data_IF_437463371454
#
_entry.id   IF_437463371454
#
_cell.length_a   1.000
_cell.length_b   1.000
_cell.length_c   1.000
_cell.angle_alpha   90.00
_cell.angle_beta   90.00
_cell.angle_gamma   90.00
#
_symmetry.space_group_name_H-M   'P 1'
#
loop_
_entity.id
_entity.type
_entity.pdbx_description
1 polymer ?
#
# COMPACT_ATOMS: atom_id res chain seq x y z
N UNK A 1 40.05 26.02 -24.42
CA UNK A 1 39.84 25.23 -25.85
C UNK A 1 40.35 23.88 -26.05
N UNK A 2 39.85 22.77 -25.97
CA UNK A 2 40.83 21.62 -26.69
C UNK A 2 40.11 21.25 -27.64
N UNK A 3 40.88 20.89 -28.52
CA UNK A 3 40.65 20.94 -30.00
C UNK A 3 39.79 19.47 -30.48
N UNK A 4 38.34 19.49 -30.70
CA UNK A 4 37.70 18.64 -31.15
C UNK A 4 37.83 17.80 -32.50
N UNK A 5 38.63 16.88 -33.07
CA UNK A 5 38.32 16.79 -34.23
C UNK A 5 37.31 16.01 -34.51
N UNK A 6 36.51 17.08 -35.44
CA UNK A 6 35.20 16.58 -35.68
C UNK A 6 34.96 15.78 -36.73
N UNK A 7 34.39 14.74 -36.29
CA UNK A 7 33.60 13.54 -37.14
C UNK A 7 33.96 13.49 -38.20
N UNK A 8 33.95 12.73 -39.44
CA UNK A 8 33.10 12.74 -40.91
C UNK A 8 32.46 11.69 -40.88
N UNK A 9 31.39 11.85 -41.87
CA UNK A 9 30.82 10.31 -42.09
C UNK A 9 31.45 9.22 -42.48
N UNK A 10 32.03 9.21 -43.06
CA UNK A 10 33.14 8.02 -43.53
C UNK A 10 34.02 7.45 -42.59
N UNK A 11 34.54 8.48 -41.38
CA UNK A 11 35.22 8.00 -40.33
C UNK A 11 34.48 7.05 -39.62
N UNK A 12 32.92 7.79 -38.96
CA UNK A 12 31.58 7.02 -38.38
C UNK A 12 31.36 5.56 -38.82
N UNK A 13 31.76 5.21 -40.12
CA UNK A 13 31.76 3.83 -41.08
C UNK A 13 32.52 3.07 -40.33
N UNK A 14 33.71 4.00 -41.13
CA UNK A 14 35.00 2.95 -40.81
C UNK A 14 35.89 2.37 -39.60
N UNK A 15 35.37 3.73 -38.32
CA UNK A 15 35.94 3.17 -37.04
C UNK A 15 35.72 1.70 -36.00
N UNK A 16 36.76 1.55 -35.51
CA UNK A 16 36.43 -0.10 -34.51
C UNK A 16 35.19 0.33 -33.35
N UNK A 17 34.91 -0.56 -32.61
CA UNK A 17 34.67 -0.50 -31.45
C UNK A 17 35.43 0.36 -30.47
N UNK A 18 34.50 1.45 -29.73
CA UNK A 18 35.44 2.42 -29.23
C UNK A 18 34.60 3.75 -28.87
N UNK A 19 35.14 4.65 -27.79
CA UNK A 19 34.02 5.50 -28.02
C UNK A 19 35.02 6.99 -28.30
N UNK A 20 34.20 7.58 -29.41
CA UNK A 20 35.58 8.87 -30.08
C UNK A 20 34.13 10.31 -30.05
N UNK A 21 34.82 11.55 -29.79
CA UNK A 21 34.33 12.68 -29.38
C UNK A 21 34.30 13.32 -31.09
N UNK A 22 32.93 13.86 -31.47
CA UNK A 22 32.67 14.55 -32.37
C UNK A 22 33.08 16.02 -31.97
N UNK A 23 32.67 16.61 -30.57
CA UNK A 23 32.75 17.43 -29.97
C UNK A 23 32.06 18.27 -29.18
N UNK A 24 32.03 19.61 -28.62
CA UNK A 24 30.81 20.16 -28.16
C UNK A 24 29.73 19.10 -26.97
N UNK A 25 30.73 18.07 -26.47
CA UNK A 25 29.99 17.45 -25.73
C UNK A 25 29.03 15.72 -26.38
N UNK A 26 29.24 15.76 -27.69
CA UNK A 26 29.13 14.82 -28.27
C UNK A 26 29.80 14.18 -28.30
N UNK A 27 29.44 12.45 -28.32
CA UNK A 27 30.46 10.94 -28.25
C UNK A 27 29.54 9.93 -29.47
N UNK A 28 30.12 9.35 -29.91
CA UNK A 28 30.11 8.17 -30.73
C UNK A 28 30.57 7.18 -29.57
N UNK A 29 29.50 5.70 -29.38
CA UNK A 29 29.95 4.94 -28.67
C UNK A 29 29.45 3.54 -29.57
N UNK A 30 30.80 3.13 -29.86
CA UNK A 30 30.35 1.89 -30.82
C UNK A 30 31.04 0.77 -29.60
N UNK A 31 29.91 -0.93 -29.84
CA UNK A 31 30.44 -1.97 -28.93
C UNK A 31 30.93 -2.98 -29.51
N UNK A 32 31.81 -3.77 -29.03
CA UNK A 32 32.46 -4.83 -29.76
C UNK A 32 31.01 -5.90 -30.34
N UNK A 33 29.62 -5.85 -29.88
CA UNK A 33 28.70 -6.38 -30.91
C UNK A 33 28.13 -5.76 -32.10
N UNK A 34 29.00 -4.71 -32.77
CA UNK A 34 28.64 -3.92 -33.92
C UNK A 34 27.59 -3.10 -33.58
N UNK A 35 26.77 -2.95 -32.18
CA UNK A 35 25.91 -1.67 -32.07
C UNK A 35 26.77 -0.48 -31.44
N UNK A 36 25.93 0.69 -32.04
CA UNK A 36 26.74 1.98 -32.49
C UNK A 36 25.65 2.89 -31.69
N UNK A 37 25.59 3.95 -31.12
CA UNK A 37 24.87 5.20 -30.41
C UNK A 37 25.42 6.75 -30.04
N UNK A 38 24.68 7.42 -30.49
CA UNK A 38 25.11 8.88 -30.01
C UNK A 38 24.60 9.20 -28.37
N UNK A 39 25.85 9.69 -27.86
CA UNK A 39 25.83 9.89 -26.76
C UNK A 39 26.40 11.35 -26.57
N UNK A 40 25.35 12.41 -25.63
CA UNK A 40 25.59 13.71 -25.53
C UNK A 40 25.75 13.81 -24.08
N UNK A 41 26.91 14.45 -23.40
CA UNK A 41 27.50 14.42 -22.44
C UNK A 41 27.40 16.18 -21.88
N UNK A 42 27.00 16.18 -20.54
CA UNK A 42 26.72 17.69 -20.20
C UNK A 42 26.60 17.68 -18.70
N UNK A 43 27.02 18.88 -18.28
CA UNK A 43 27.06 19.57 -16.59
C UNK A 43 25.66 20.27 -16.38
N UNK A 44 24.93 19.81 -15.43
CA UNK A 44 23.45 20.31 -15.31
C UNK A 44 23.82 21.03 -13.54
N UNK A 45 24.06 22.04 -13.15
CA UNK A 45 23.62 22.27 -11.81
C UNK A 45 25.29 21.60 -10.68
N UNK A 46 26.30 21.57 -11.44
CA UNK A 46 27.64 20.90 -11.19
C UNK A 46 27.87 19.65 -10.94
N UNK A 47 26.62 19.05 -11.44
CA UNK A 47 26.60 17.36 -11.69
C UNK A 47 26.71 17.29 -13.18
N UNK A 48 28.29 15.68 -13.24
CA UNK A 48 28.15 15.74 -14.83
C UNK A 48 26.96 14.52 -15.21
N UNK A 49 26.40 14.45 -16.57
CA UNK A 49 25.32 13.83 -16.95
C UNK A 49 25.52 13.56 -18.21
N UNK A 50 24.78 11.83 -18.44
CA UNK A 50 25.32 12.02 -20.20
C UNK A 50 23.52 11.15 -20.03
N UNK A 51 23.08 11.58 -22.03
CA UNK A 51 21.82 11.57 -22.70
C UNK A 51 22.09 10.79 -23.93
N UNK A 52 21.02 9.58 -24.14
CA UNK A 52 21.33 9.36 -25.67
C UNK A 52 20.65 9.75 -25.88
N UNK A 53 21.02 9.62 -27.78
CA UNK A 53 20.83 10.80 -28.73
C UNK A 53 19.67 9.77 -29.66
N UNK A 54 20.39 8.29 -30.24
CA UNK A 54 19.73 7.34 -30.63
C UNK A 54 20.83 6.27 -31.51
N UNK A 55 20.52 5.53 -31.66
CA UNK A 55 21.55 4.67 -32.31
C UNK A 55 21.96 4.86 -33.66
N UNK A 56 23.28 4.82 -34.05
CA UNK A 56 24.02 5.30 -35.36
C UNK A 56 22.82 4.18 -36.85
N UNK A 57 21.98 3.18 -36.57
CA UNK A 57 21.22 2.72 -37.68
C UNK A 57 20.28 3.64 -37.99
N UNK A 58 19.48 4.31 -36.85
CA UNK A 58 18.75 5.33 -37.35
C UNK A 58 18.74 6.65 -36.77
N UNK A 59 19.81 7.51 -36.48
CA UNK A 59 20.57 8.31 -36.33
C UNK A 59 21.59 9.06 -36.91
N UNK A 60 21.72 9.58 -38.20
CA UNK A 60 22.71 10.00 -38.90
C UNK A 60 23.61 10.90 -38.09
N UNK A 61 24.94 11.31 -38.46
CA UNK A 61 25.80 12.22 -38.23
C UNK A 61 25.25 13.60 -37.45
N UNK A 62 24.74 14.31 -38.74
CA UNK A 62 23.92 15.66 -39.05
C UNK A 62 23.15 15.62 -38.15
N UNK A 63 21.92 14.78 -37.92
CA UNK A 63 20.82 14.56 -36.58
C UNK A 63 21.58 14.47 -35.06
N UNK A 64 22.19 14.15 -34.95
CA UNK A 64 23.02 13.55 -33.58
C UNK A 64 23.07 14.46 -33.19
N UNK A 65 23.98 15.84 -34.42
CA UNK A 65 24.44 17.31 -34.27
C UNK A 65 23.08 18.13 -34.15
N UNK A 66 22.21 18.09 -34.44
CA UNK A 66 20.95 18.98 -34.15
C UNK A 66 20.43 18.52 -33.20
N UNK A 67 20.14 17.19 -32.98
CA UNK A 67 19.79 16.81 -31.24
C UNK A 67 20.63 17.31 -30.22
N UNK A 68 22.12 16.87 -29.98
CA UNK A 68 22.82 17.52 -29.62
C UNK A 68 22.91 18.98 -29.02
N UNK A 69 22.64 19.83 -30.44
CA UNK A 69 22.15 21.75 -30.14
C UNK A 69 20.70 21.78 -29.34
N UNK A 70 19.77 20.83 -29.47
CA UNK A 70 18.45 20.94 -29.04
C UNK A 70 19.17 20.70 -27.54
N UNK A 71 19.83 19.37 -27.26
CA UNK A 71 19.84 18.90 -25.55
C UNK A 71 20.55 20.49 -24.99
N UNK A 72 21.55 20.91 -25.82
CA UNK A 72 22.50 22.32 -25.04
C UNK A 72 21.97 23.11 -25.32
N UNK A 73 20.57 23.84 -25.91
CA UNK A 73 19.89 24.77 -25.49
C UNK A 73 18.74 24.71 -24.29
N UNK A 74 17.94 23.29 -23.84
CA UNK A 74 17.95 23.06 -22.87
C UNK A 74 18.65 22.98 -21.35
N UNK A 75 19.79 23.06 -21.34
CA UNK A 75 20.23 22.66 -20.47
C UNK A 75 20.99 23.85 -20.26
N UNK A 76 21.07 25.13 -21.14
CA UNK A 76 21.32 26.39 -21.00
C UNK A 76 20.44 27.00 -20.76
N UNK A 77 19.09 27.23 -20.66
CA UNK A 77 17.64 27.47 -20.11
C UNK A 77 17.56 26.62 -18.38
N UNK A 78 18.57 25.55 -18.11
CA UNK A 78 18.54 25.23 -16.82
C UNK A 78 17.65 23.57 -16.78
N UNK A 79 17.04 23.37 -17.98
CA UNK A 79 16.17 22.42 -17.88
C UNK A 79 17.00 20.60 -18.22
N UNK A 80 16.41 20.32 -17.52
CA UNK A 80 17.17 18.42 -17.31
C UNK A 80 16.89 17.81 -18.31
N UNK A 81 17.28 17.64 -19.42
CA UNK A 81 16.52 17.00 -20.87
C UNK A 81 16.23 15.37 -20.71
N UNK A 82 17.20 14.90 -19.85
CA UNK A 82 16.54 13.57 -18.91
C UNK A 82 15.09 13.37 -18.50
N UNK A 83 15.06 14.50 -17.50
CA UNK A 83 13.90 15.11 -17.03
C UNK A 83 12.89 14.56 -18.25
N UNK A 84 12.77 15.66 -19.18
CA UNK A 84 11.53 16.54 -19.80
C UNK A 84 11.49 14.81 -20.79
N UNK A 85 12.87 14.69 -21.22
CA UNK A 85 12.01 13.22 -21.92
C UNK A 85 11.42 11.73 -21.59
N UNK A 86 11.65 12.05 -20.08
CA UNK A 86 11.39 11.03 -18.98
C UNK A 86 9.47 11.53 -18.89
N UNK A 87 9.25 13.07 -18.40
CA UNK A 87 8.03 13.38 -18.62
C UNK A 87 7.37 13.17 -19.72
N UNK A 88 7.90 13.09 -20.82
CA UNK A 88 7.04 12.84 -22.50
C UNK A 88 6.73 12.02 -22.90
N UNK A 89 7.59 10.76 -22.36
CA UNK A 89 7.48 9.31 -22.43
C UNK A 89 6.45 9.22 -21.62
N UNK A 90 6.40 9.84 -20.46
CA UNK A 90 5.01 9.23 -19.18
C UNK A 90 4.46 9.62 -20.10
N UNK A 91 3.78 10.80 -20.40
CA UNK A 91 2.54 11.57 -20.92
C UNK A 91 1.99 10.51 -21.70
N UNK A 92 2.51 9.81 -22.59
CA UNK A 92 2.12 8.75 -23.20
C UNK A 92 1.66 7.09 -22.76
N UNK A 93 2.30 6.92 -21.69
CA UNK A 93 1.98 5.45 -21.15
C UNK A 93 0.59 6.39 -20.03
N UNK A 94 0.58 7.39 -19.70
CA UNK A 94 -0.57 7.61 -18.61
C UNK A 94 -1.56 7.62 -19.45
N UNK A 95 -2.04 7.73 -20.24
CA UNK A 95 -3.62 7.85 -21.33
C UNK A 95 -3.69 6.23 -20.90
N UNK A 96 -3.29 5.43 -20.73
CA UNK A 96 -3.92 4.16 -20.75
C UNK A 96 -3.88 3.28 -19.37
N UNK A 97 -3.32 3.78 -17.74
CA UNK A 97 -3.25 3.34 -16.67
C UNK A 97 -4.73 3.34 -16.17
N UNK A 98 -5.09 2.26 -16.19
CA UNK A 98 -6.63 1.51 -15.44
C UNK A 98 -6.56 2.13 -14.22
N UNK A 99 -7.40 2.44 -13.62
CA UNK A 99 -7.93 2.34 -11.82
C UNK A 99 -7.54 1.19 -11.14
N UNK A 100 -7.78 0.18 -11.84
CA UNK A 100 -7.68 -1.49 -11.36
C UNK A 100 -5.97 -1.82 -10.92
N UNK A 101 -5.54 -0.63 -12.29
CA UNK A 101 -4.11 -1.08 -12.08
C UNK A 101 -2.78 -0.27 -11.38
N UNK A 102 -3.52 0.85 -11.26
CA UNK A 102 -3.23 2.02 -9.93
C UNK A 102 -3.53 1.25 -8.47
N UNK A 103 -4.66 1.00 -8.49
CA UNK A 103 -4.84 0.32 -7.23
C UNK A 103 -4.06 -0.73 -6.89
N UNK A 104 -3.51 -1.73 -7.57
CA UNK A 104 -2.53 -2.52 -6.86
C UNK A 104 -1.55 -1.87 -6.71
N UNK A 105 -0.91 -0.98 -7.60
CA UNK A 105 -0.05 -0.72 -7.03
C UNK A 105 0.55 0.58 -6.53
N UNK A 106 -1.02 1.26 -5.95
CA UNK A 106 -0.79 1.81 -4.89
C UNK A 106 -0.88 0.90 -3.31
N UNK A 107 -1.89 0.10 -3.76
CA UNK A 107 -1.54 -1.24 -2.45
C UNK A 107 -0.68 -1.53 -2.07
N UNK A 108 0.83 -2.27 -2.77
CA UNK A 108 2.22 -2.57 -3.08
C UNK A 108 2.79 -1.65 -2.33
N UNK A 109 2.50 -0.44 -2.41
CA UNK A 109 3.60 0.80 -1.47
C UNK A 109 3.03 0.57 0.08
N UNK A 110 1.47 0.65 -0.07
CA UNK A 110 0.35 0.74 1.22
C UNK A 110 1.14 -0.37 2.42
N UNK A 111 1.49 -1.60 1.44
CA UNK A 111 1.27 -3.10 2.14
C UNK A 111 2.50 -2.86 3.28
N UNK A 112 3.37 -2.54 2.98
CA UNK A 112 4.60 -2.45 3.50
C UNK A 112 4.69 -1.29 4.92
N UNK A 113 3.61 -0.76 5.50
CA UNK A 113 3.23 -0.08 6.39
C UNK A 113 1.98 -0.59 7.25
N UNK A 114 1.20 -1.57 6.64
CA UNK A 114 0.29 -2.16 6.97
C UNK A 114 0.91 -3.79 8.07
N UNK A 115 0.12 -3.55 8.93
CA UNK A 115 0.22 -4.98 10.19
C UNK A 115 -0.06 -5.98 9.42
N UNK A 116 0.91 -7.25 9.52
CA UNK A 116 1.02 -8.51 8.68
C UNK A 116 0.99 -8.53 7.31
N UNK A 117 1.40 -7.37 7.00
CA UNK A 117 1.70 -6.36 4.97
C UNK A 117 0.43 -6.62 4.42
N UNK A 118 0.07 -6.44 5.41
CA UNK A 118 -1.74 -6.47 4.75
C UNK A 118 -2.29 -8.00 4.24
N UNK A 119 -1.95 -8.79 4.99
CA UNK A 119 -2.46 -10.30 4.68
C UNK A 119 -3.95 -10.38 4.91
N UNK A 120 -4.65 -10.11 5.68
CA UNK A 120 -5.91 -10.04 6.17
C UNK A 120 -6.65 -9.24 4.95
N UNK A 121 -6.50 -8.90 3.69
CA UNK A 121 -7.28 -8.42 2.91
C UNK A 121 -8.02 -6.81 3.16
N UNK A 122 -8.02 -6.57 4.55
CA UNK A 122 -9.56 -5.43 4.71
C UNK A 122 -9.05 -4.65 4.31
N UNK A 123 -7.43 -4.02 3.49
CA UNK A 123 -7.20 -2.71 3.31
C UNK A 123 -7.75 -2.61 1.75
N UNK A 124 -7.65 -3.59 0.97
CA UNK A 124 -7.85 -3.63 -0.88
C UNK A 124 -9.73 -4.00 -0.64
N UNK A 125 -10.09 -4.76 0.18
CA UNK A 125 -11.05 -5.43 0.06
C UNK A 125 -12.70 -4.08 0.14
N UNK A 126 -12.68 -3.13 0.84
CA UNK A 126 -13.61 -1.98 0.23
C UNK A 126 -13.21 -1.40 -1.42
N UNK A 127 -12.16 -1.74 -1.81
CA UNK A 127 -11.83 -1.17 -3.40
C UNK A 127 -12.59 -2.23 -4.63
N UNK A 128 -12.24 -3.21 -3.98
CA UNK A 128 -12.39 -4.67 -4.79
C UNK A 128 -13.85 -5.15 -4.97
N UNK A 129 -14.62 -4.99 -3.57
CA UNK A 129 -16.12 -5.20 -3.43
C UNK A 129 -17.01 -4.05 -4.04
N UNK A 130 -16.65 -2.51 -3.69
CA UNK A 130 -17.74 -1.52 -4.24
C UNK A 130 -17.03 -0.32 -5.63
N UNK A 131 -15.92 -0.63 -5.77
CA UNK A 131 -14.99 0.83 -7.01
C UNK A 131 -14.69 -0.36 -8.17
N UNK A 132 -14.11 -1.16 -8.04
CA UNK A 132 -12.91 -2.12 -9.22
C UNK A 132 -14.01 -2.43 -9.95
N UNK A 133 -15.34 -3.08 -9.81
CA UNK A 133 -16.11 -3.82 -10.51
C UNK A 133 -16.74 -2.89 -11.64
N UNK A 134 -16.97 -2.26 -11.17
CA UNK A 134 -17.67 -0.81 -12.02
C UNK A 134 -16.53 0.22 -12.64
N UNK A 135 -15.64 0.35 -12.25
CA UNK A 135 -14.71 1.53 -12.34
C UNK A 135 -13.30 1.12 -12.78
N UNK A 136 -12.92 -0.30 -12.26
CA UNK A 136 -11.53 -0.94 -12.23
C UNK A 136 -10.94 -0.69 -13.84
N UNK A 137 -11.19 -1.31 -14.51
CA UNK A 137 -11.40 -1.30 -16.26
C UNK A 137 -10.86 0.14 -16.54
N UNK A 138 -11.73 1.20 -16.26
CA UNK A 138 -11.25 2.86 -16.97
C UNK A 138 -10.20 3.41 -16.23
N UNK A 139 -9.86 4.29 -17.76
CA UNK A 139 -8.74 4.90 -17.00
C UNK A 139 -8.59 5.96 -16.02
N UNK A 140 -8.03 6.44 -15.43
CA UNK A 140 -8.27 7.14 -13.85
C UNK A 140 -8.15 8.25 -14.16
N UNK A 141 -7.65 9.09 -15.30
CA UNK A 141 -7.96 10.39 -15.88
C UNK A 141 -9.34 10.67 -16.48
N UNK A 142 -10.01 9.20 -17.26
CA UNK A 142 -11.32 9.28 -17.44
C UNK A 142 -12.50 9.53 -16.25
N UNK A 143 -12.39 9.21 -14.71
CA UNK A 143 -13.08 9.04 -14.12
C UNK A 143 -13.94 10.67 -13.76
N UNK A 144 -14.86 10.76 -14.14
CA UNK A 144 -15.29 12.04 -12.64
C UNK A 144 -16.13 11.17 -11.68
N UNK A 145 -16.61 12.27 -10.94
CA UNK A 145 -17.08 12.86 -9.62
C UNK A 145 -18.40 11.73 -9.34
N UNK A 146 -19.24 11.64 -10.59
CA UNK A 146 -20.83 11.09 -11.23
C UNK A 146 -20.04 9.91 -11.24
N UNK A 147 -19.60 9.60 -12.25
CA UNK A 147 -19.00 7.47 -11.95
C UNK A 147 -18.66 7.13 -10.38
N UNK A 148 -17.92 7.99 -9.62
CA UNK A 148 -17.55 7.77 -8.15
C UNK A 148 -19.07 7.59 -7.46
N UNK A 149 -20.07 8.41 -7.58
CA UNK A 149 -21.23 8.56 -6.87
C UNK A 149 -22.19 7.42 -7.36
N UNK A 150 -22.37 7.16 -8.63
CA UNK A 150 -23.16 6.00 -9.38
C UNK A 150 -22.55 4.98 -8.60
N UNK A 151 -21.35 4.67 -8.60
CA UNK A 151 -20.72 3.44 -8.04
C UNK A 151 -21.18 3.17 -6.63
N UNK A 152 -20.98 4.33 -5.94
CA UNK A 152 -21.02 4.03 -4.54
C UNK A 152 -22.66 4.47 -3.55
N UNK A 153 -23.33 4.82 -4.67
CA UNK A 153 -24.60 5.17 -4.03
C UNK A 153 -25.77 4.45 -3.62
N UNK A 154 -25.60 3.28 -4.00
CA UNK A 154 -26.76 2.37 -3.49
C UNK A 154 -25.91 1.57 -1.69
N UNK A 155 -24.49 1.73 -2.11
CA UNK A 155 -23.76 0.87 -0.38
C UNK A 155 -23.74 2.16 0.41
N UNK A 156 -23.75 3.79 0.06
CA UNK A 156 -23.66 5.16 0.86
C UNK A 156 -24.61 5.16 1.54
N UNK A 157 -26.31 4.09 0.93
CA UNK A 157 -27.61 4.41 2.31
C UNK A 157 -27.43 2.86 2.88
N UNK A 158 -27.26 1.75 2.13
CA UNK A 158 -27.18 0.86 2.79
C UNK A 158 -26.06 0.41 4.02
N UNK A 159 -24.63 0.72 3.42
CA UNK A 159 -23.57 0.58 4.24
C UNK A 159 -22.57 1.14 4.15
N UNK A 160 -23.10 2.16 4.86
CA UNK A 160 -22.20 3.97 4.56
C UNK A 160 -20.94 3.36 5.07
N UNK A 161 -20.60 2.50 6.36
CA UNK A 161 -19.27 2.92 6.86
C UNK A 161 -18.35 2.46 6.11
N UNK A 162 -19.02 0.49 5.35
CA UNK A 162 -17.94 0.18 3.98
C UNK A 162 -17.57 1.41 3.02
N UNK A 163 -18.59 1.88 2.49
CA UNK A 163 -18.36 2.98 1.37
C UNK A 163 -17.39 4.02 1.74
N UNK A 164 -17.49 5.03 2.35
CA UNK A 164 -16.80 5.57 3.66
C UNK A 164 -15.22 5.25 3.56
N UNK A 165 -15.20 3.88 3.88
CA UNK A 165 -13.67 3.24 3.46
C UNK A 165 -13.76 3.12 2.52
N UNK A 166 -14.15 2.97 1.33
CA UNK A 166 -13.94 2.89 -0.06
C UNK A 166 -13.76 4.12 -0.36
N UNK A 167 -14.32 5.33 -0.26
CA UNK A 167 -13.77 6.18 -1.16
C UNK A 167 -12.39 6.82 -0.01
N UNK A 168 -12.64 6.66 1.33
CA UNK A 168 -11.16 6.69 1.90
C UNK A 168 -9.76 5.68 1.36
N UNK A 169 -9.99 4.75 0.74
CA UNK A 169 -8.78 4.10 -0.06
C UNK A 169 -8.66 4.39 -1.53
N UNK A 170 -9.82 5.29 -2.12
CA UNK A 170 -9.91 5.93 -3.10
C UNK A 170 -9.09 7.04 -3.07
N UNK A 171 -8.97 7.92 -2.49
CA UNK A 171 -8.46 8.88 -2.34
C UNK A 171 -7.03 8.30 -2.06
N UNK A 172 -6.07 7.45 -1.48
CA UNK A 172 -5.03 6.86 -1.60
C UNK A 172 -4.56 6.59 -2.97
N UNK A 173 -5.40 6.06 -3.69
CA UNK A 173 -5.11 5.42 -4.99
C UNK A 173 -4.83 6.79 -5.89
N UNK A 174 -5.80 7.92 -5.95
CA UNK A 174 -5.13 9.52 -6.50
C UNK A 174 -4.42 9.67 -6.15
N UNK A 175 -3.92 9.17 -4.63
CA UNK A 175 -2.77 10.45 -4.33
C UNK A 175 -1.40 9.49 -5.16
N UNK A 176 -1.46 8.41 -5.34
CA UNK A 176 -0.67 7.64 -5.90
C UNK A 176 -0.37 8.10 -7.00
N UNK A 177 -1.59 8.19 -7.80
CA UNK A 177 -1.56 8.24 -9.40
C UNK A 177 -0.95 9.79 -9.48
N UNK A 178 -1.12 11.00 -8.92
CA UNK A 178 -0.82 12.24 -8.64
C UNK A 178 1.20 11.74 -8.53
N UNK A 179 1.29 10.82 -7.17
CA UNK A 179 3.02 10.80 -7.66
C UNK A 179 3.39 9.72 -8.59
N UNK A 180 2.47 9.49 -9.55
CA UNK A 180 2.96 8.72 -10.78
C UNK A 180 2.75 9.54 -11.97
N UNK A 181 2.41 10.80 -11.79
CA UNK A 181 2.43 12.02 -12.46
C UNK A 181 1.04 11.79 -13.30
N UNK A 182 0.18 11.12 -13.16
CA UNK A 182 -1.14 11.26 -13.79
C UNK A 182 -1.80 12.33 -13.79
N UNK A 183 -2.48 12.97 -14.81
CA UNK A 183 -3.42 14.15 -14.83
C UNK A 183 -4.39 13.93 -14.22
N UNK A 184 -4.78 13.82 -12.79
CA UNK A 184 -5.85 13.34 -12.41
C UNK A 184 -6.06 14.69 -10.87
N UNK A 185 -7.50 14.84 -10.91
CA UNK A 185 -8.35 16.00 -10.41
C UNK A 185 -8.60 14.96 -8.89
N UNK A 186 -7.56 15.57 -7.53
CA UNK A 186 -7.66 14.72 -5.88
C UNK A 186 -8.99 14.99 -5.11
N UNK A 187 -9.47 16.48 -5.33
CA UNK A 187 -10.72 16.87 -5.35
C UNK A 187 -11.93 16.36 -5.52
N UNK A 188 -11.85 15.22 -6.64
CA UNK A 188 -13.12 14.48 -7.36
C UNK A 188 -13.60 13.48 -6.31
N UNK A 189 -13.40 12.86 -5.22
CA UNK A 189 -13.06 12.58 -4.20
C UNK A 189 -14.47 13.06 -3.48
N UNK A 190 -13.73 14.25 -2.83
CA UNK A 190 -15.00 15.10 -2.18
C UNK A 190 -15.78 15.93 -2.66
N UNK A 191 -15.91 16.26 -4.44
CA UNK A 191 -16.72 16.61 -5.13
C UNK A 191 -17.89 14.76 -4.84
N UNK A 192 -17.28 14.01 -5.20
CA UNK A 192 -17.91 12.95 -5.14
C UNK A 192 -18.84 12.38 -3.59
N UNK A 193 -18.49 13.33 -2.80
CA UNK A 193 -18.84 12.90 -1.22
C UNK A 193 -19.80 13.81 -0.97
N UNK A 194 -19.57 14.91 -1.58
CA UNK A 194 -21.05 16.28 -1.77
C UNK A 194 -21.80 15.86 -2.35
N UNK A 195 -21.81 15.01 -3.63
CA UNK A 195 -22.98 14.23 -4.48
C UNK A 195 -23.64 13.71 -3.76
N UNK A 196 -23.06 12.80 -3.12
CA UNK A 196 -23.75 11.58 -2.20
C UNK A 196 -24.50 11.94 -1.10
N UNK A 197 -24.06 13.48 -0.58
CA UNK A 197 -24.79 13.82 0.55
C UNK A 197 -24.66 13.21 1.83
N UNK A 198 -25.25 13.93 2.73
CA UNK A 198 -24.83 13.60 4.36
C UNK A 198 -26.00 12.40 4.30
N UNK A 199 -25.17 10.78 4.54
CA UNK A 199 -25.89 9.92 5.24
C UNK A 199 -25.68 9.91 6.13
N UNK A 200 -26.96 10.08 6.89
CA UNK A 200 -27.20 10.00 8.65
C UNK A 200 -27.46 8.85 8.78
N UNK A 201 -26.57 7.99 8.79
CA UNK A 201 -25.89 6.67 9.35
C UNK A 201 -27.15 6.85 11.07
N UNK A 202 -28.22 5.93 10.91
CA UNK A 202 -28.40 5.18 12.19
C UNK A 202 -27.53 4.51 13.19
N UNK A 203 -26.58 5.11 14.06
CA UNK A 203 -26.11 4.04 14.78
C UNK A 203 -26.33 2.97 15.31
N UNK A 204 -26.67 1.93 14.75
CA UNK A 204 -26.92 0.82 15.41
C UNK A 204 -26.00 0.30 16.66
N UNK A 205 -26.60 0.77 17.46
CA UNK A 205 -25.12 0.20 18.92
C UNK A 205 -25.59 -1.16 18.71
N UNK A 206 -24.43 -2.23 19.08
CA UNK A 206 -24.48 -3.42 19.36
C UNK A 206 -25.24 -3.76 21.01
N UNK A 207 -25.85 -3.83 21.19
CA UNK A 207 -26.28 -4.57 22.37
C UNK A 207 -25.06 -5.11 23.33
N UNK A 208 -24.89 -4.67 24.70
CA UNK A 208 -24.11 -4.59 25.34
C UNK A 208 -25.10 -5.56 26.82
N UNK A 209 -24.04 -6.73 27.39
CA UNK A 209 -24.68 -7.43 28.33
C UNK A 209 -24.76 -6.30 29.64
N UNK A 210 -25.59 -6.15 30.94
CA UNK A 210 -25.23 -5.40 31.95
C UNK A 210 -24.35 -5.97 32.46
N UNK A 211 -23.62 -4.91 32.59
CA UNK A 211 -22.32 -5.11 34.20
C UNK A 211 -22.61 -6.32 34.78
N UNK A 212 -24.11 -6.05 35.14
CA UNK A 212 -24.38 -6.60 36.80
C UNK A 212 -24.83 -8.30 36.82
N UNK A 213 -25.01 -8.28 35.28
CA UNK A 213 -25.23 -9.65 34.64
C UNK A 213 -23.73 -10.86 33.97
N UNK A 214 -22.78 -9.61 34.49
CA UNK A 214 -21.66 -10.22 33.74
C UNK A 214 -21.07 -11.45 35.10
N UNK A 215 -21.11 -10.97 36.08
CA UNK A 215 -20.67 -12.61 37.11
C UNK A 215 -21.51 -13.61 37.14
N UNK A 216 -23.14 -13.23 36.33
CA UNK A 216 -24.08 -14.73 36.45
C UNK A 216 -23.14 -15.20 35.26
N UNK A 217 -23.36 -14.60 34.17
CA UNK A 217 -22.44 -15.04 32.98
C UNK A 217 -20.95 -15.67 32.82
N UNK A 218 -20.36 -15.50 33.57
CA UNK A 218 -18.67 -15.26 33.81
C UNK A 218 -18.63 -17.05 34.48
N UNK A 219 -19.86 -17.61 35.20
CA UNK A 219 -20.17 -18.35 36.43
C UNK A 219 -20.37 -19.87 35.30
N UNK A 220 -20.78 -19.46 33.92
CA UNK A 220 -21.52 -20.33 33.55
C UNK A 220 -20.35 -21.00 32.59
N UNK A 221 -19.18 -20.11 31.84
CA UNK A 221 -18.00 -20.47 31.75
C UNK A 221 -16.97 -21.63 32.01
N UNK A 222 -17.07 -22.89 31.93
CA UNK A 222 -15.88 -24.00 32.44
C UNK A 222 -14.60 -23.56 32.32
N UNK A 223 -14.05 -24.60 32.97
CA UNK A 223 -12.60 -24.75 33.52
C UNK A 223 -11.49 -25.58 31.86
N UNK A 224 -12.47 -26.41 30.75
CA UNK A 224 -12.02 -27.32 30.24
C UNK A 224 -11.73 -26.90 28.51
N UNK A 225 -12.42 -25.38 28.14
CA UNK A 225 -12.47 -25.11 26.81
C UNK A 225 -11.71 -23.85 26.71
N UNK A 226 -10.73 -23.80 26.04
CA UNK A 226 -10.08 -23.28 25.39
C UNK A 226 -10.69 -21.59 25.09
N UNK A 227 -12.29 -21.68 24.72
CA UNK A 227 -12.84 -20.75 23.96
C UNK A 227 -13.37 -19.88 25.10
N UNK A 228 -13.71 -20.68 26.36
CA UNK A 228 -13.91 -20.27 27.06
C UNK A 228 -13.35 -19.61 28.19
N UNK A 229 -12.15 -20.20 28.56
CA UNK A 229 -10.67 -19.55 29.38
C UNK A 229 -10.64 -18.37 28.73
N UNK A 230 -10.29 -18.24 27.52
CA UNK A 230 -10.00 -17.03 26.85
C UNK A 230 -10.55 -15.81 26.51
N UNK A 231 -12.50 -16.23 27.34
CA UNK A 231 -13.34 -15.12 27.16
C UNK A 231 -13.23 -14.89 28.46
N UNK A 232 -13.10 -15.68 29.68
CA UNK A 232 -12.57 -15.87 31.58
C UNK A 232 -11.67 -14.28 31.40
N UNK A 233 -10.46 -14.41 30.54
CA UNK A 233 -9.60 -13.64 30.72
C UNK A 233 -9.57 -12.32 29.87
N UNK A 234 -10.74 -12.42 28.64
CA UNK A 234 -10.76 -10.76 27.96
C UNK A 234 -11.85 -10.34 29.21
N UNK A 235 -12.68 -11.05 30.18
CA UNK A 235 -13.61 -10.58 31.10
C UNK A 235 -12.98 -10.05 32.41
N UNK A 236 -12.11 -10.60 32.74
CA UNK A 236 -11.16 -9.99 33.85
C UNK A 236 -10.16 -8.95 33.66
N UNK A 237 -9.64 -9.36 32.05
CA UNK A 237 -8.37 -8.15 31.95
C UNK A 237 -9.01 -6.82 31.22
N UNK A 238 -10.14 -7.18 30.61
CA UNK A 238 -10.53 -5.92 29.70
C UNK A 238 -9.71 -5.89 28.23
N UNK A 239 -8.53 -6.33 27.67
CA UNK A 239 -8.45 -6.52 26.99
C UNK A 239 -8.91 -6.59 25.50
N UNK A 240 -8.25 -6.35 24.47
CA UNK A 240 -8.54 -6.85 22.88
C UNK A 240 -8.45 -8.45 22.64
N UNK A 241 -9.89 -8.75 22.76
CA UNK A 241 -9.41 -10.62 21.82
C UNK A 241 -8.25 -11.04 21.09
N UNK A 242 -7.48 -10.54 20.40
CA UNK A 242 -6.53 -10.71 19.67
C UNK A 242 -5.52 -10.95 20.68
N UNK A 243 -5.65 -9.79 21.52
CA UNK A 243 -3.97 -10.05 22.78
C UNK A 243 -4.20 -11.13 23.46
N UNK A 244 -5.51 -11.54 23.79
CA UNK A 244 -5.68 -12.99 24.90
C UNK A 244 -5.57 -13.92 23.90
N UNK A 245 -5.58 -14.02 22.85
CA UNK A 245 -5.37 -14.94 21.67
C UNK A 245 -4.26 -15.20 21.26
N UNK A 246 -3.18 -14.68 21.54
CA UNK A 246 -1.92 -14.45 21.31
C UNK A 246 -0.87 -14.39 22.56
N UNK A 247 -1.36 -14.72 24.09
CA UNK A 247 -0.99 -14.39 25.10
C UNK A 247 -0.25 -15.83 25.17
N UNK A 248 1.61 -15.57 25.53
CA UNK A 248 2.29 -16.62 26.16
C UNK A 248 2.37 -16.12 27.50
N UNK A 249 2.87 -17.49 28.19
CA UNK A 249 3.50 -17.76 29.22
C UNK A 249 4.97 -16.59 29.63
N UNK A 250 5.53 -16.60 28.65
CA UNK A 250 6.21 -15.61 29.18
C UNK A 250 6.70 -13.89 29.07
N UNK A 251 5.38 -13.64 28.64
CA UNK A 251 4.52 -12.64 28.86
C UNK A 251 4.62 -12.14 30.15
N UNK A 252 4.31 -13.14 31.16
CA UNK A 252 3.84 -12.84 32.70
C UNK A 252 5.29 -12.75 33.26
N UNK A 253 5.36 -11.76 33.95
CA UNK A 253 5.76 -11.94 35.16
C UNK A 253 5.35 -11.20 36.74
N UNK A 254 4.86 -12.95 37.82
CA UNK A 254 4.18 -12.15 39.01
C UNK A 254 3.01 -12.18 38.05
N UNK A 255 2.51 -10.91 38.82
CA UNK A 255 1.27 -10.60 38.12
C UNK A 255 1.06 -9.64 37.34
N UNK A 256 1.97 -9.28 36.30
CA UNK A 256 2.02 -8.71 35.29
C UNK A 256 2.37 -9.04 33.85
N UNK A 257 1.14 -8.98 33.15
CA UNK A 257 1.02 -9.42 31.30
C UNK A 257 1.27 -8.34 30.90
N UNK A 258 2.89 -8.43 30.21
CA UNK A 258 3.15 -7.12 29.30
C UNK A 258 2.97 -7.86 27.82
N UNK A 259 1.75 -7.02 27.24
CA UNK A 259 1.47 -7.50 25.44
C UNK A 259 2.63 -6.96 25.01
N UNK A 260 3.23 -7.50 23.86
CA UNK A 260 4.15 -7.15 22.98
C UNK A 260 3.30 -6.22 22.02
N UNK A 261 3.82 -5.27 21.44
CA UNK A 261 3.51 -4.43 20.28
C UNK A 261 3.09 -4.83 18.73
N UNK A 262 3.43 -5.95 18.90
CA UNK A 262 2.62 -6.86 17.78
C UNK A 262 1.35 -7.15 17.87
N UNK A 263 0.93 -7.79 18.99
CA UNK A 263 -0.02 -7.67 19.47
C UNK A 263 -1.30 -6.85 20.05
N UNK A 264 -0.73 -5.73 19.95
CA UNK A 264 -1.75 -4.15 20.69
C UNK A 264 -2.53 -4.00 19.11
N UNK A 265 -3.56 -3.42 18.84
CA UNK A 265 -4.22 -2.62 17.97
C UNK A 265 -3.43 -1.73 17.06
N UNK A 266 -2.69 -1.49 16.39
CA UNK A 266 -2.38 -0.34 15.52
C UNK A 266 -1.71 -0.59 14.29
N UNK A 267 -0.58 0.86 13.49
CA UNK A 267 0.05 0.90 12.89
C UNK A 267 1.62 0.06 13.14
N UNK A 268 2.07 -1.12 11.80
CA UNK A 268 3.28 -1.32 12.31
C UNK A 268 4.52 -0.62 12.68
N UNK A 269 5.24 -0.67 13.52
CA UNK A 269 6.21 0.85 14.02
C UNK A 269 5.79 1.38 14.87
N UNK A 270 4.42 2.00 15.05
CA UNK A 270 4.48 3.18 16.03
C UNK A 270 3.84 2.59 17.05
N UNK A 271 3.54 1.09 17.31
CA UNK A 271 2.63 0.96 18.65
C UNK A 271 3.55 0.38 19.44
N UNK A 272 3.40 0.77 20.66
CA UNK A 272 3.96 0.20 22.25
C UNK A 272 3.51 -0.79 22.54
N UNK A 273 4.09 -1.72 23.46
CA UNK A 273 3.96 -2.59 24.41
C UNK A 273 3.20 -1.74 25.80
N UNK A 274 1.77 -2.31 26.52
CA UNK A 274 1.57 -1.69 27.31
C UNK A 274 1.74 -2.90 28.68
N UNK A 275 1.31 -2.75 29.86
CA UNK A 275 1.48 -3.96 30.84
C UNK A 275 0.04 -3.89 31.36
N UNK A 276 -0.56 -5.24 31.69
CA UNK A 276 -1.57 -5.49 31.75
C UNK A 276 -2.14 -5.83 33.50
N UNK A 277 -2.39 -5.41 34.74
CA UNK A 277 -2.06 -6.01 35.87
C UNK A 277 -3.52 -7.15 35.93
N UNK A 278 -2.40 -8.37 36.37
CA UNK A 278 -3.74 -9.32 36.43
C UNK A 278 -4.37 -9.83 38.12
N UNK A 279 -5.53 -9.62 38.57
CA UNK A 279 -5.63 -10.57 39.37
C UNK A 279 -5.38 -11.93 39.27
N UNK A 280 -5.49 -12.72 40.65
CA UNK A 280 -5.62 -14.44 41.25
C UNK A 280 -6.27 -14.72 40.28
N UNK A 281 -7.22 -14.35 39.89
CA UNK A 281 -8.57 -15.06 39.35
C UNK A 281 -7.52 -15.48 37.43
N UNK A 282 -7.54 -13.99 37.09
CA UNK A 282 -6.76 -13.85 36.06
C UNK A 282 -5.61 -15.22 35.95
N UNK A 283 -4.82 -14.80 36.92
CA UNK A 283 -3.48 -15.52 37.13
C UNK A 283 -4.16 -17.43 37.07
N UNK A 284 -5.07 -17.47 37.62
CA UNK A 284 -5.58 -18.87 37.82
C UNK A 284 -5.62 -19.83 36.50
N UNK A 285 -6.74 -18.94 35.83
CA UNK A 285 -7.41 -18.93 34.39
C UNK A 285 -6.14 -19.34 33.29
N UNK A 286 -5.14 -18.55 33.36
CA UNK A 286 -4.18 -18.49 32.61
C UNK A 286 -3.42 -19.97 32.67
N UNK A 287 -3.36 -20.68 33.94
CA UNK A 287 -3.01 -21.44 34.49
C UNK A 287 -3.83 -22.81 33.96
N UNK A 288 -4.64 -23.16 34.18
CA UNK A 288 -5.87 -24.02 33.62
C UNK A 288 -5.53 -24.74 32.16
N UNK A 289 -5.21 -24.11 31.25
CA UNK A 289 -4.74 -24.25 29.95
C UNK A 289 -3.24 -24.35 29.78
N UNK A 290 -2.49 -25.47 29.89
CA UNK A 290 -0.58 -25.54 29.99
C UNK A 290 -0.60 -26.24 28.43
N UNK A 291 -0.05 -25.41 27.55
CA UNK A 291 0.87 -25.47 26.36
C UNK A 291 2.19 -25.46 26.54
N UNK A 292 3.08 -25.68 26.09
CA UNK A 292 4.71 -25.05 26.31
C UNK A 292 4.68 -24.02 25.45
N UNK A 293 3.78 -23.51 24.99
CA UNK A 293 3.68 -22.27 23.40
C UNK A 293 2.90 -21.38 23.74
N UNK A 294 1.66 -21.39 24.03
CA UNK A 294 0.28 -20.71 23.96
C UNK A 294 -0.50 -20.72 24.65
N UNK A 295 -0.75 -20.04 25.83
CA UNK A 295 -1.98 -20.23 27.16
C UNK A 295 -2.83 -20.65 26.33
N UNK A 296 -3.59 -20.23 25.30
CA UNK A 296 -4.85 -20.70 24.92
C UNK A 296 -4.03 -21.50 23.49
N UNK A 297 -4.12 -22.33 23.25
CA UNK A 297 -3.50 -22.68 21.46
C UNK A 297 -5.35 -22.57 20.63
N UNK A 298 -4.70 -22.24 19.69
CA UNK A 298 -5.33 -21.72 18.02
C UNK A 298 -6.08 -23.03 17.70
N UNK A 299 -7.65 -21.80 17.67
CA UNK A 299 -8.64 -22.94 17.58
C UNK A 299 -8.50 -23.85 16.75
N UNK A 300 -8.98 -25.46 17.29
CA UNK A 300 -9.19 -26.64 16.46
C UNK A 300 -10.63 -26.83 16.88
N UNK A 301 -11.64 -26.97 15.95
CA UNK A 301 -13.42 -26.81 16.01
C UNK A 301 -13.67 -28.05 16.65
N UNK A 302 -12.64 -28.99 17.00
CA UNK A 302 -13.19 -30.26 17.50
C UNK A 302 -12.89 -30.35 18.86
N UNK A 303 -12.18 -29.14 20.10
CA UNK A 303 -12.11 -29.22 21.26
C UNK A 303 -12.57 -28.67 21.96
N UNK A 304 -14.21 -28.09 21.59
CA UNK A 304 -15.19 -27.91 22.58
C UNK A 304 -16.63 -28.72 22.26
N UNK A 305 -16.36 -30.39 22.46
CA UNK A 305 -17.88 -30.50 22.58
C UNK A 305 -18.61 -30.85 23.39
N UNK A 306 -19.43 -29.97 23.46
CA UNK A 306 -20.31 -29.87 24.55
C UNK A 306 -20.92 -31.38 24.78
N UNK A 307 -20.93 -31.73 25.97
CA UNK A 307 -21.94 -33.15 26.44
C UNK A 307 -23.57 -32.98 26.11
N UNK A 308 -24.24 -33.91 25.24
CA UNK A 308 -25.63 -33.21 24.72
C UNK A 308 -26.29 -33.92 26.32
N UNK A 309 -26.90 -32.32 26.73
CA UNK A 309 -27.79 -32.99 28.11
C UNK A 309 -28.18 -31.21 28.47
N UNK A 310 -28.74 -30.51 27.76
CA UNK A 310 -29.32 -28.79 28.43
C UNK A 310 -30.09 -28.33 27.42
N UNK A 311 -31.28 -28.14 27.80
CA UNK A 311 -32.23 -27.73 26.98
C UNK A 311 -32.41 -26.43 25.94
N UNK A 312 -32.31 -26.52 24.98
CA UNK A 312 -32.46 -25.30 24.50
C UNK A 312 -33.31 -24.18 24.95
N UNK A 313 -33.43 -23.23 25.53
CA UNK A 313 -34.43 -21.84 25.87
C UNK A 313 -34.02 -21.25 24.67
N UNK A 314 -35.18 -21.12 23.97
CA UNK A 314 -35.62 -20.20 22.89
C UNK A 314 -36.12 -18.92 23.69
N UNK A 315 -35.12 -17.99 22.97
CA UNK A 315 -36.26 -16.15 22.86
C UNK A 315 -35.42 -15.66 21.71
#
# INVERSE_FOLDING_TARGET
MRHSKRLTAAEVKSLDAGKYADGDGLWLVKRQDGGAQWTFRFTLWGRPRETGLGSLRHVSLREARLLAEEVRRQVRDGIDPIKARRIEQGKLRRVESTLGAIAVAAYEVHRKTLKNNGEDGKWFSPLRLYILPKLGRMPIAKIDQHDIKDTLQNAWIERHESARKALSRLMVVYQHAVALNHDVDLQIIEKAKVLLGKSAPQSRNIPAMDWAEVPSFYRTLGDTCAVELALRMLILTGVRSASVRNLKFEQIDGNIWTIPAENVKGRRGLTKPFDVPMSNEALHVGQLQSDDVAVFPLFSPSACSRQPGTERITV
#
